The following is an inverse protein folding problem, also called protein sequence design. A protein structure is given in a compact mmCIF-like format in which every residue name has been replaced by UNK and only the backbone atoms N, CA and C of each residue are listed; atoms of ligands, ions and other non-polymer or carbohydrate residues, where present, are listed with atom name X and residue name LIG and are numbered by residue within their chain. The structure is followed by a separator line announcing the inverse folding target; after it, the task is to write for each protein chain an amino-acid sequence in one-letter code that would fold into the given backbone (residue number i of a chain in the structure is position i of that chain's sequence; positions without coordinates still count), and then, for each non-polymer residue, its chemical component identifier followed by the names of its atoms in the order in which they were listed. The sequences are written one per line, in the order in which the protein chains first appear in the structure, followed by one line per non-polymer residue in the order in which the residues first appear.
data_IF_117724020593
#
_entry.id   IF_117724020593
#
_cell.length_a   1.000
_cell.length_b   1.000
_cell.length_c   1.000
_cell.angle_alpha   90.00
_cell.angle_beta   90.00
_cell.angle_gamma   90.00
#
_symmetry.space_group_name_H-M   'P 1'
#
loop_
_entity.id
_entity.type
_entity.pdbx_description
1 polymer ?
#
# COMPACT_ATOMS: atom_id res chain seq x y z
N UNK A 1 17.34 -18.39 13.93
CA UNK A 1 16.56 -18.88 15.18
C UNK A 1 15.68 -17.82 15.53
N UNK A 2 14.20 -18.04 16.08
CA UNK A 2 13.44 -17.00 16.43
C UNK A 2 14.11 -16.28 18.13
N UNK A 3 13.75 -15.50 18.48
CA UNK A 3 14.35 -14.93 19.55
C UNK A 3 12.76 -15.16 20.57
N UNK A 4 13.51 -15.98 22.46
CA UNK A 4 12.69 -16.60 23.41
C UNK A 4 11.62 -16.11 23.27
N UNK A 5 10.01 -15.86 23.61
CA UNK A 5 9.32 -15.23 24.16
C UNK A 5 9.10 -14.09 24.99
N UNK A 6 10.51 -14.67 25.83
CA UNK A 6 10.97 -13.74 27.29
C UNK A 6 11.46 -12.49 26.50
N UNK A 7 11.97 -12.61 25.76
CA UNK A 7 12.86 -11.19 24.46
C UNK A 7 11.93 -10.39 23.64
N UNK A 8 10.05 -10.51 23.77
CA UNK A 8 10.03 -10.26 22.81
C UNK A 8 9.14 -8.61 23.69
N UNK A 9 8.72 -7.84 22.96
CA UNK A 9 8.89 -7.58 21.49
C UNK A 9 10.30 -7.16 21.25
N UNK A 10 11.17 -7.09 20.26
CA UNK A 10 11.79 -6.86 19.73
C UNK A 10 11.96 -5.59 19.49
N UNK A 11 12.17 -4.66 20.18
CA UNK A 11 12.48 -3.04 20.05
C UNK A 11 13.17 -2.22 19.58
N UNK A 12 12.87 -1.89 18.54
CA UNK A 12 13.08 -0.82 17.11
C UNK A 12 14.45 0.51 17.77
N UNK A 13 14.80 0.58 17.29
CA UNK A 13 16.03 1.93 17.88
C UNK A 13 15.05 3.27 17.27
N UNK A 14 14.81 4.13 17.93
CA UNK A 14 13.90 5.26 17.90
C UNK A 14 14.74 6.33 17.72
N UNK A 15 15.53 6.36 18.33
CA UNK A 15 16.59 7.72 17.33
C UNK A 15 17.94 7.15 16.34
N UNK A 16 17.02 7.26 15.22
CA UNK A 16 17.77 6.88 13.91
C UNK A 16 18.09 7.90 13.10
N UNK A 17 18.81 7.78 12.17
CA UNK A 17 19.15 9.26 11.12
C UNK A 17 19.36 8.26 10.07
N UNK A 18 18.56 9.07 9.18
CA UNK A 18 18.47 8.42 7.85
C UNK A 18 19.49 9.29 7.04
N UNK A 19 21.26 8.60 7.03
CA UNK A 19 22.27 9.13 6.38
C UNK A 19 22.38 7.98 4.96
N UNK A 20 21.26 8.07 3.95
CA UNK A 20 21.37 7.60 2.34
C UNK A 20 20.93 6.25 2.36
N UNK A 21 21.26 5.74 1.59
CA UNK A 21 20.46 4.23 1.15
C UNK A 21 20.09 3.02 1.77
N UNK A 22 21.02 3.16 3.06
CA UNK A 22 20.66 1.90 4.10
C UNK A 22 19.78 1.99 4.73
N UNK A 23 19.14 1.01 5.42
CA UNK A 23 18.28 0.64 6.18
C UNK A 23 19.05 1.37 7.47
N UNK A 24 18.33 2.45 8.46
CA UNK A 24 18.64 2.27 9.98
C UNK A 24 19.65 0.94 10.49
N UNK A 25 18.32 0.80 10.86
CA UNK A 25 18.99 -0.94 11.71
C UNK A 25 19.81 -1.78 11.25
N UNK A 26 20.23 -1.79 9.98
CA UNK A 26 21.44 -2.17 9.02
C UNK A 26 22.70 -1.30 9.41
N UNK A 27 22.46 -0.55 9.49
CA UNK A 27 23.30 0.83 9.85
C UNK A 27 23.74 0.45 10.80
N UNK A 28 23.19 0.14 12.47
CA UNK A 28 23.38 0.23 13.95
C UNK A 28 24.05 -1.20 13.87
N UNK A 29 25.30 -0.91 14.35
CA UNK A 29 26.07 -2.06 14.85
C UNK A 29 25.75 -2.65 16.15
N UNK A 30 25.49 -1.62 17.18
CA UNK A 30 25.37 -1.58 18.80
C UNK A 30 23.69 -2.83 18.64
N UNK A 31 22.91 -2.35 17.49
CA UNK A 31 21.46 -3.15 17.64
C UNK A 31 21.81 -4.07 17.30
N UNK A 32 22.27 -4.58 16.29
CA UNK A 32 22.25 -5.84 15.47
C UNK A 32 23.30 -6.90 16.79
N UNK A 33 24.19 -6.55 17.27
CA UNK A 33 24.46 -7.58 18.11
C UNK A 33 23.23 -7.84 19.60
N UNK A 34 23.57 -9.47 19.52
CA UNK A 34 23.14 -10.27 20.52
C UNK A 34 23.04 -11.65 20.63
N UNK A 35 22.91 -12.26 21.25
CA UNK A 35 23.14 -14.06 21.53
C UNK A 35 22.65 -15.06 21.41
N UNK A 36 22.87 -15.91 20.86
CA UNK A 36 22.57 -17.22 19.91
C UNK A 36 21.35 -17.54 21.12
N UNK A 37 19.99 -17.64 21.34
CA UNK A 37 18.90 -18.78 21.80
C UNK A 37 19.67 -19.89 22.34
N UNK A 38 20.02 -20.79 21.12
CA UNK A 38 20.53 -22.21 21.59
C UNK A 38 21.89 -22.19 22.64
N UNK A 39 22.95 -21.24 22.39
CA UNK A 39 24.48 -21.63 23.20
C UNK A 39 24.92 -20.62 23.31
N UNK A 40 24.39 -19.53 23.39
CA UNK A 40 24.72 -17.62 24.51
C UNK A 40 26.18 -17.35 23.36
N UNK A 41 26.06 -17.86 22.29
CA UNK A 41 27.51 -17.61 21.27
C UNK A 41 26.98 -16.39 20.99
N UNK A 42 27.92 -15.22 20.19
CA UNK A 42 27.54 -13.91 19.95
C UNK A 42 26.93 -14.36 18.58
N UNK A 43 26.05 -13.71 18.45
CA UNK A 43 25.12 -13.23 16.67
C UNK A 43 24.95 -12.29 16.45
N UNK A 44 24.11 -12.05 15.54
CA UNK A 44 23.82 -10.92 15.05
C UNK A 44 22.35 -10.76 14.90
N UNK A 45 21.09 -9.65 15.13
CA UNK A 45 20.01 -9.87 14.41
C UNK A 45 19.80 -9.45 12.97
N UNK A 46 18.82 -10.19 12.81
CA UNK A 46 17.94 -9.98 11.18
C UNK A 46 17.79 -8.92 11.13
N UNK A 47 18.21 -7.94 10.30
CA UNK A 47 17.74 -6.33 9.55
C UNK A 47 16.92 -6.24 8.06
N UNK A 48 16.30 -7.48 7.99
CA UNK A 48 15.76 -7.54 6.48
C UNK A 48 14.26 -7.43 7.55
N UNK A 49 13.43 -6.42 7.24
CA UNK A 49 12.28 -6.47 7.82
C UNK A 49 10.85 -6.82 7.04
N UNK A 50 9.74 -7.35 6.98
CA UNK A 50 8.52 -7.68 6.04
C UNK A 50 8.21 -6.76 5.55
N UNK A 51 7.46 -7.44 4.66
CA UNK A 51 7.01 -6.24 2.92
C UNK A 51 6.10 -5.73 3.92
N UNK A 52 5.91 -4.31 3.29
CA UNK A 52 5.03 -3.58 3.87
C UNK A 52 3.57 -4.14 3.71
N UNK A 53 3.41 -5.05 2.97
CA UNK A 53 1.57 -5.50 2.91
C UNK A 53 1.39 -6.46 3.86
N UNK A 54 2.52 -6.59 5.33
CA UNK A 54 2.10 -7.91 5.65
C UNK A 54 1.21 -7.58 6.97
N UNK A 55 0.94 -6.07 7.30
CA UNK A 55 0.36 -5.70 8.18
C UNK A 55 -1.31 -5.48 7.28
N UNK A 56 -0.80 -5.38 6.68
CA UNK A 56 -2.31 -4.91 5.07
C UNK A 56 -2.58 -6.57 4.96
N UNK A 57 -2.19 -7.30 5.24
CA UNK A 57 -2.66 -8.66 4.85
C UNK A 57 -4.13 -9.01 5.81
N UNK A 58 -3.87 -9.16 7.16
CA UNK A 58 -4.73 -9.28 8.01
C UNK A 58 -5.79 -7.97 8.71
N UNK A 59 -5.44 -7.09 8.19
CA UNK A 59 -6.07 -5.72 9.46
C UNK A 59 -7.48 -6.07 9.37
N UNK A 60 -8.38 -6.56 8.54
CA UNK A 60 -9.80 -6.98 8.19
C UNK A 60 -10.11 -7.90 9.55
N UNK A 61 -9.58 -8.96 9.76
CA UNK A 61 -9.13 -10.08 11.03
C UNK A 61 -8.94 -9.26 11.91
N UNK A 62 -8.08 -7.89 12.30
CA UNK A 62 -8.01 -7.57 13.55
C UNK A 62 -9.27 -6.27 13.53
N UNK A 63 -9.94 -6.01 12.89
CA UNK A 63 -11.10 -5.00 12.79
C UNK A 63 -12.14 -6.13 13.71
N UNK A 64 -11.97 -7.57 13.29
CA UNK A 64 -13.39 -7.84 14.17
C UNK A 64 -13.10 -8.26 15.44
N UNK A 65 -12.14 -8.03 16.42
CA UNK A 65 -11.41 -8.26 17.54
C UNK A 65 -10.98 -6.71 18.05
N UNK A 66 -11.88 -5.98 18.09
CA UNK A 66 -11.50 -4.85 19.22
C UNK A 66 -11.29 -4.91 20.57
N UNK A 67 -9.86 -4.47 20.97
CA UNK A 67 -9.60 -4.78 22.29
C UNK A 67 -8.97 -6.39 22.49
N UNK A 68 -8.50 -7.11 21.85
CA UNK A 68 -8.23 -8.85 21.87
C UNK A 68 -6.44 -8.31 22.45
N UNK A 69 -6.30 -9.19 23.39
CA UNK A 69 -5.21 -9.31 23.50
C UNK A 69 -3.89 -9.81 22.39
N UNK A 70 -4.74 -10.67 21.81
CA UNK A 70 -4.16 -11.45 21.37
C UNK A 70 -4.37 -10.76 19.59
N UNK A 71 -3.69 -11.20 18.26
CA UNK A 71 -4.03 -10.96 17.06
C UNK A 71 -5.40 -10.62 16.74
N UNK A 72 -6.42 -12.09 17.26
CA UNK A 72 -7.95 -12.08 17.07
C UNK A 72 -8.52 -12.72 18.15
N UNK A 73 -9.78 -12.80 18.44
CA UNK A 73 -10.59 -13.68 19.32
C UNK A 73 -11.61 -14.02 18.34
N UNK A 74 -12.69 -14.84 19.20
CA UNK A 74 -12.97 -16.03 18.63
C UNK A 74 -14.44 -15.24 17.65
N UNK A 75 -14.41 -13.58 17.54
CA UNK A 75 -15.44 -12.72 16.95
C UNK A 75 -14.86 -12.77 15.43
N UNK A 76 -14.12 -12.97 15.04
CA UNK A 76 -13.23 -13.14 13.91
C UNK A 76 -13.90 -14.08 12.94
N UNK A 77 -14.63 -15.43 13.83
CA UNK A 77 -15.46 -16.66 12.76
C UNK A 77 -17.21 -16.07 12.83
N UNK A 78 -17.26 -15.33 13.15
CA UNK A 78 -18.85 -14.96 13.04
C UNK A 78 -18.38 -13.67 11.85
N UNK A 79 -17.78 -13.11 11.33
CA UNK A 79 -17.44 -11.34 10.30
C UNK A 79 -16.55 -12.10 8.97
N UNK A 80 -15.53 -13.34 9.60
CA UNK A 80 -14.97 -13.61 8.60
C UNK A 80 -15.52 -15.27 7.78
N UNK A 81 -15.28 -15.66 6.49
CA UNK A 81 -15.34 -14.90 5.53
C UNK A 81 -15.90 -13.87 5.42
N UNK A 82 -14.93 -12.07 4.98
CA UNK A 82 -16.18 -10.82 4.20
C UNK A 82 -17.30 -11.36 3.24
N UNK A 83 -18.49 -10.42 3.06
CA UNK A 83 -19.41 -11.03 2.14
C UNK A 83 -18.44 -10.26 0.76
N UNK A 84 -18.14 -9.67 0.82
CA UNK A 84 -17.71 -8.30 -0.28
C UNK A 84 -16.42 -7.79 -0.37
N UNK A 85 -15.33 -8.19 -0.76
CA UNK A 85 -14.01 -7.50 -0.94
C UNK A 85 -14.11 -6.41 -2.46
N UNK A 86 -13.70 -5.25 -2.11
CA UNK A 86 -13.63 -4.52 -3.00
C UNK A 86 -12.45 -3.71 -3.81
N UNK A 87 -11.68 -3.30 -4.56
CA UNK A 87 -10.39 -2.71 -4.85
C UNK A 87 -9.89 -3.09 -6.32
N UNK A 88 -8.54 -2.43 -6.25
CA UNK A 88 -8.59 -1.62 -7.92
C UNK A 88 -7.99 -3.17 -8.05
N UNK A 89 -7.98 -3.37 -9.77
CA UNK A 89 -7.25 -4.61 -9.83
C UNK A 89 -5.72 -4.31 -9.76
N UNK A 90 -4.85 -3.87 -9.44
CA UNK A 90 -3.34 -3.45 -9.60
C UNK A 90 -3.16 -4.40 -8.64
N UNK A 91 -3.94 -4.74 -7.12
CA UNK A 91 -4.04 -5.09 -5.70
C UNK A 91 -3.79 -6.89 -6.31
N UNK A 92 -4.16 -7.37 -7.72
CA UNK A 92 -4.02 -8.89 -7.49
C UNK A 92 -3.17 -9.89 -7.35
N UNK A 93 -2.03 -9.22 -7.54
CA UNK A 93 -0.88 -9.84 -7.41
C UNK A 93 0.19 -9.09 -6.51
N UNK A 94 -0.19 -7.98 -5.73
CA UNK A 94 0.25 -7.72 -4.54
C UNK A 94 -0.77 -7.79 -3.25
N UNK A 95 -1.19 -6.84 -2.65
CA UNK A 95 -2.38 -7.11 -1.65
C UNK A 95 -3.06 -8.17 -1.89
N UNK A 96 -3.61 -8.76 -2.73
CA UNK A 96 -5.04 -9.93 -2.54
C UNK A 96 -4.43 -11.09 -2.54
N UNK A 97 -2.50 -11.36 -3.15
CA UNK A 97 -2.22 -12.07 -2.89
C UNK A 97 -1.69 -12.70 -0.80
N UNK A 98 -1.23 -11.65 -0.71
CA UNK A 98 -0.68 -11.95 0.82
C UNK A 98 -2.26 -11.68 1.42
N UNK A 99 -2.93 -11.07 1.50
CA UNK A 99 -4.67 -11.05 1.85
C UNK A 99 -4.87 -12.89 2.20
N UNK A 100 -5.01 -12.86 0.89
CA UNK A 100 -5.14 -14.65 1.05
C UNK A 100 -4.13 -15.96 1.59
N UNK A 101 -3.19 -15.74 1.43
CA UNK A 101 -2.15 -16.25 1.85
C UNK A 101 -1.95 -16.14 3.39
N UNK A 102 -2.17 -14.47 3.93
CA UNK A 102 -1.85 -14.76 5.22
C UNK A 102 -3.35 -15.08 6.08
N UNK A 103 -4.34 -15.41 4.94
CA UNK A 103 -5.52 -15.87 6.19
C UNK A 103 -5.26 -17.40 6.16
N UNK A 104 -4.71 -18.30 4.97
CA UNK A 104 -4.27 -19.72 5.36
C UNK A 104 -3.49 -19.90 6.24
N UNK A 105 -2.92 -18.90 6.96
CA UNK A 105 -1.98 -19.23 7.88
C UNK A 105 -2.46 -19.02 8.87
N UNK A 106 -3.28 -17.82 9.34
CA UNK A 106 -4.10 -18.02 10.33
C UNK A 106 -4.72 -18.74 11.18
N UNK A 107 -5.74 -19.58 9.39
CA UNK A 107 -6.51 -20.75 9.76
C UNK A 107 -5.21 -21.94 10.29
N UNK A 108 -4.55 -22.07 9.58
CA UNK A 108 -3.17 -23.37 9.84
C UNK A 108 -2.80 -23.02 11.24
N UNK A 109 -3.01 -21.82 11.61
CA UNK A 109 -2.69 -21.25 13.39
C UNK A 109 -4.16 -22.07 14.22
N UNK A 110 -5.26 -22.21 13.30
CA UNK A 110 -6.36 -22.55 14.41
C UNK A 110 -7.09 -20.82 15.13
N UNK A 111 -7.10 -19.82 14.28
CA UNK A 111 -7.47 -18.57 14.85
C UNK A 111 -8.41 -18.09 14.20
N UNK A 112 -8.69 -18.84 12.59
CA UNK A 112 -9.80 -18.35 11.72
C UNK A 112 -10.07 -20.00 11.08
N UNK A 113 -11.28 -19.98 11.23
CA UNK A 113 -11.64 -21.10 10.44
C UNK A 113 -12.29 -21.20 8.71
N UNK A 114 -12.25 -20.39 8.47
CA UNK A 114 -12.57 -20.45 7.27
C UNK A 114 -11.21 -20.52 6.33
N UNK A 115 -11.63 -20.92 4.92
CA UNK A 115 -10.47 -21.08 4.17
C UNK A 115 -10.18 -20.00 3.07
N UNK A 116 -10.49 -18.98 2.85
CA UNK A 116 -10.74 -18.18 2.33
C UNK A 116 -11.09 -16.71 2.76
N UNK A 117 -10.29 -15.25 2.86
CA UNK A 117 -10.87 -14.29 3.47
C UNK A 117 -12.35 -13.85 3.39
N UNK A 118 -12.32 -13.73 2.01
CA UNK A 118 -13.40 -13.20 1.40
C UNK A 118 -14.45 -14.14 0.47
N UNK A 119 -15.97 -14.30 0.41
CA UNK A 119 -16.91 -14.60 -0.30
C UNK A 119 -16.62 -14.35 -1.65
N UNK A 120 -16.32 -12.88 -2.00
CA UNK A 120 -16.36 -12.38 -3.33
C UNK A 120 -15.25 -11.25 -3.27
N UNK A 121 -15.14 -11.47 -4.31
CA UNK A 121 -13.64 -10.60 -4.67
C UNK A 121 -14.17 -9.72 -6.16
N UNK A 122 -14.02 -8.41 -5.87
CA UNK A 122 -14.24 -7.48 -7.04
C UNK A 122 -13.27 -6.88 -7.58
N UNK A 123 -12.21 -7.17 -8.54
CA UNK A 123 -11.37 -6.46 -8.82
C UNK A 123 -11.60 -5.53 -9.90
N UNK A 124 -11.93 -4.01 -9.20
CA UNK A 124 -12.57 -2.87 -10.31
C UNK A 124 -11.26 -2.45 -11.15
N UNK A 125 -11.56 -1.94 -12.59
CA UNK A 125 -11.18 -1.38 -12.98
C UNK A 125 -9.97 -0.28 -12.72
N UNK A 126 -8.98 0.73 -13.23
CA UNK A 126 -8.15 1.10 -13.06
C UNK A 126 -9.42 2.56 -13.32
N UNK A 127 -9.65 3.70 -12.45
CA UNK A 127 -10.12 4.98 -12.52
C UNK A 127 -8.88 6.22 -13.56
N UNK A 128 -9.82 5.65 -14.68
CA UNK A 128 -8.98 6.81 -16.14
C UNK A 128 -9.30 8.46 -16.41
N UNK A 129 -8.39 9.21 -16.27
CA UNK A 129 -9.43 10.68 -16.34
C UNK A 129 -8.14 11.54 -17.56
N UNK A 130 -8.70 12.38 -18.23
CA UNK A 130 -7.94 13.38 -19.28
C UNK A 130 -7.11 14.11 -18.53
N UNK A 131 -5.92 14.38 -19.45
CA UNK A 131 -4.74 14.40 -19.04
C UNK A 131 -4.14 15.71 -19.88
N UNK A 132 -3.94 17.24 -19.06
CA UNK A 132 -3.48 18.31 -19.69
C UNK A 132 -1.78 18.82 -19.33
N UNK A 133 -1.06 19.23 -20.50
CA UNK A 133 0.37 19.71 -19.54
C UNK A 133 0.52 20.88 -20.16
N UNK A 134 1.66 21.43 -20.35
CA UNK A 134 2.69 22.51 -20.53
C UNK A 134 4.06 21.84 -21.51
N UNK A 135 4.83 22.12 -22.08
CA UNK A 135 5.88 22.01 -22.09
C UNK A 135 6.80 22.86 -21.72
N UNK A 136 7.88 22.43 -20.28
CA UNK A 136 8.36 23.59 -19.82
C UNK A 136 9.90 23.75 -20.41
N UNK A 137 10.79 24.15 -19.66
CA UNK A 137 12.54 24.23 -20.09
C UNK A 137 12.63 22.87 -19.72
N UNK A 138 13.41 22.40 -20.96
CA UNK A 138 14.04 21.20 -20.87
C UNK A 138 13.35 19.41 -21.32
N UNK A 139 11.98 19.88 -22.12
CA UNK A 139 11.45 18.75 -22.31
C UNK A 139 10.44 18.29 -20.88
N UNK A 140 10.46 18.64 -19.63
CA UNK A 140 9.83 18.71 -18.77
C UNK A 140 8.61 18.99 -18.84
N UNK A 141 7.24 17.75 -18.41
CA UNK A 141 6.06 18.32 -18.90
C UNK A 141 5.28 18.91 -17.16
N UNK A 142 4.85 20.36 -17.31
CA UNK A 142 3.80 20.97 -15.99
C UNK A 142 2.59 20.10 -16.47
N UNK A 143 1.58 19.21 -15.29
CA UNK A 143 0.81 19.00 -15.56
C UNK A 143 -0.21 19.43 -15.10
N UNK A 144 -1.67 20.08 -15.47
CA UNK A 144 -2.71 20.57 -14.86
C UNK A 144 -3.75 19.69 -14.54
N UNK A 145 -4.42 20.28 -13.50
CA UNK A 145 -5.62 19.21 -13.08
C UNK A 145 -6.70 19.42 -14.08
N UNK A 146 -7.52 18.28 -14.55
CA UNK A 146 -8.79 19.08 -15.97
C UNK A 146 -9.64 19.91 -14.49
N UNK A 147 -10.18 20.21 -13.24
CA UNK A 147 -10.79 20.74 -13.23
C UNK A 147 -10.56 22.42 -13.27
N UNK A 148 -8.99 22.76 -13.41
CA UNK A 148 -8.56 24.30 -13.61
C UNK A 148 -8.40 24.50 -14.96
N UNK A 149 -9.16 23.52 -15.92
CA UNK A 149 -8.55 23.52 -17.63
C UNK A 149 -9.97 23.93 -18.15
N UNK A 150 -10.54 24.68 -18.94
CA UNK A 150 -11.87 24.79 -19.33
C UNK A 150 -11.53 24.50 -21.08
N UNK A 151 -12.38 23.21 -20.92
CA UNK A 151 -12.12 22.25 -22.11
C UNK A 151 -13.25 22.71 -23.19
N UNK A 152 -12.94 22.83 -24.53
CA UNK A 152 -13.97 22.90 -25.84
C UNK A 152 -14.12 21.21 -26.53
N UNK A 153 -15.28 20.80 -26.65
CA UNK A 153 -14.99 19.65 -27.05
C UNK A 153 -16.39 19.71 -28.29
N UNK A 154 -15.89 19.18 -29.75
CA UNK A 154 -16.76 18.95 -31.24
C UNK A 154 -18.49 18.69 -30.79
N UNK A 155 -19.24 18.56 -31.69
CA UNK A 155 -20.69 17.32 -31.79
C UNK A 155 -20.43 16.30 -31.32
N UNK A 156 -19.26 15.79 -31.68
CA UNK A 156 -19.37 14.13 -30.95
C UNK A 156 -18.74 14.01 -29.57
N UNK A 157 -18.06 15.22 -28.27
CA UNK A 157 -17.73 15.00 -27.42
C UNK A 157 -16.08 15.11 -27.24
N UNK A 158 -15.95 14.88 -28.31
CA UNK A 158 -14.28 14.67 -28.16
C UNK A 158 -13.75 16.44 -27.75
N UNK A 159 -12.45 16.21 -27.03
CA UNK A 159 -11.69 17.37 -26.36
C UNK A 159 -11.33 18.03 -28.00
N UNK A 160 -11.58 18.95 -28.30
CA UNK A 160 -10.65 19.86 -29.77
C UNK A 160 -9.87 21.05 -29.28
N UNK A 161 -9.90 21.53 -28.01
CA UNK A 161 -8.94 22.78 -27.80
C UNK A 161 -9.08 22.88 -26.01
N UNK A 162 -8.08 23.14 -25.53
CA UNK A 162 -8.01 23.27 -23.99
C UNK A 162 -7.51 24.38 -23.27
N UNK A 163 -7.71 25.21 -22.27
CA UNK A 163 -6.94 26.33 -22.12
C UNK A 163 -7.07 26.31 -20.48
N UNK A 164 -5.92 26.73 -19.87
CA UNK A 164 -5.77 26.62 -18.36
C UNK A 164 -6.40 27.90 -17.85
N UNK A 165 -7.45 28.00 -16.93
CA UNK A 165 -8.80 29.01 -16.37
C UNK A 165 -7.76 30.27 -15.58
N UNK A 166 -6.33 30.26 -14.80
CA UNK A 166 -5.58 30.86 -14.55
C UNK A 166 -5.39 31.83 -15.17
N UNK A 167 -4.67 31.56 -16.43
CA UNK A 167 -4.24 32.44 -17.65
C UNK A 167 -4.81 32.53 -18.91
N UNK A 168 -5.57 32.04 -19.28
CA UNK A 168 -6.27 31.72 -20.02
C UNK A 168 -5.48 31.37 -21.59
N UNK A 169 -4.16 30.86 -21.06
CA UNK A 169 -3.55 30.19 -22.18
C UNK A 169 -3.44 29.07 -22.79
N UNK A 170 -3.49 28.27 -23.89
CA UNK A 170 -3.78 26.97 -24.21
C UNK A 170 -2.72 25.89 -23.44
N UNK A 171 -3.20 24.65 -23.38
CA UNK A 171 -2.85 23.54 -22.77
C UNK A 171 -2.97 22.77 -23.43
N UNK A 172 -1.64 21.54 -24.08
CA UNK A 172 -1.86 20.08 -24.82
C UNK A 172 -2.90 19.09 -24.18
N UNK A 173 -3.95 18.86 -24.92
CA UNK A 173 -4.21 17.50 -24.67
C UNK A 173 -3.30 16.33 -24.31
N UNK A 174 -3.15 15.59 -23.13
CA UNK A 174 -2.83 14.23 -23.20
C UNK A 174 -3.39 13.11 -23.77
N UNK A 175 -2.84 11.96 -23.53
CA UNK A 175 -3.90 10.39 -23.07
C UNK A 175 -4.52 10.73 -21.83
N UNK A 176 -5.52 9.86 -22.13
CA UNK A 176 -6.50 9.43 -20.99
C UNK A 176 -5.73 8.52 -20.68
N UNK A 177 -5.52 8.78 -19.18
CA UNK A 177 -4.31 7.94 -18.22
C UNK A 177 -5.13 7.27 -16.75
N UNK A 178 -4.54 7.02 -16.20
CA UNK A 178 -4.99 6.23 -15.07
C UNK A 178 -4.62 7.66 -14.13
N UNK A 179 -5.38 7.82 -13.24
CA UNK A 179 -5.80 8.85 -12.72
C UNK A 179 -4.11 9.07 -11.42
N UNK A 180 -3.40 9.91 -11.36
CA UNK A 180 -2.44 10.22 -10.56
C UNK A 180 -1.92 11.21 -10.19
N UNK A 181 -0.68 11.27 -8.56
CA UNK A 181 -0.95 12.15 -8.34
C UNK A 181 0.16 13.14 -9.41
N UNK A 182 1.11 12.34 -9.78
CA UNK A 182 2.25 12.38 -10.91
C UNK A 182 1.87 13.31 -12.10
N UNK A 183 0.46 13.32 -12.68
CA UNK A 183 -0.24 13.58 -13.74
C UNK A 183 -1.10 14.24 -13.27
N UNK A 184 -1.20 14.78 -11.92
CA UNK A 184 -2.38 15.70 -11.55
C UNK A 184 -3.60 15.90 -12.17
N UNK A 185 -3.86 14.45 -12.26
CA UNK A 185 -5.38 14.22 -13.17
C UNK A 185 -6.78 13.71 -12.48
N UNK A 186 -6.29 13.92 -10.91
CA UNK A 186 -7.11 13.25 -10.00
C UNK A 186 -8.37 14.56 -10.10
N UNK A 187 -9.60 13.68 -9.89
CA UNK A 187 -10.47 14.47 -9.13
C UNK A 187 -10.82 14.34 -7.78
N UNK A 188 -11.08 15.92 -6.56
CA UNK A 188 -11.09 15.82 -5.83
C UNK A 188 -12.65 15.51 -5.45
#
# INVERSE_FOLDING_TARGET
HPVPDEQLPVLLPEDVAFTGVKSPIKADPEWRKTVSPIDGSPAERETDTFDTFMESSWYYARYTSPGAGDMVDGRVNYWAPVDQYIGGIEHAILHLLYFRFYHKLLRDCGMVDSDEPAINLLCQGMVIAETFYREGTGGNKEWFNPADVDIERDDKGRVVGARLKSDGKPVSIGAIEKMSKSKNNGVD
#
